data_IF_112267834435
#
_entry.id   IF_112267834435
#
_cell.length_a   1.000
_cell.length_b   1.000
_cell.length_c   1.000
_cell.angle_alpha   90.00
_cell.angle_beta   90.00
_cell.angle_gamma   90.00
#
_symmetry.space_group_name_H-M   'P 1'
#
loop_
_entity.id
_entity.type
_entity.pdbx_description
1 polymer ?
#
# COMPACT_ATOMS: atom_id res chain seq x y z
N UNK A 1 0.74 -14.16 13.74
CA UNK A 1 -0.13 -14.07 14.50
C UNK A 1 -0.92 -13.11 13.86
N UNK A 2 -2.30 -13.71 12.94
CA UNK A 2 -2.90 -12.86 12.20
C UNK A 2 -4.40 -13.26 12.66
N UNK A 3 -5.48 -12.58 13.74
CA UNK A 3 -6.31 -12.45 13.81
C UNK A 3 -7.18 -13.32 13.00
N UNK A 4 -7.87 -14.41 12.79
CA UNK A 4 -8.36 -14.87 12.26
C UNK A 4 -10.22 -14.34 11.91
N UNK A 5 -10.92 -13.65 13.12
CA UNK A 5 -12.00 -12.87 12.49
C UNK A 5 -11.96 -11.17 13.31
N UNK A 6 -11.61 -10.07 12.62
CA UNK A 6 -11.28 -8.94 12.96
C UNK A 6 -12.69 -8.90 13.76
N UNK A 7 -12.38 -8.16 14.93
CA UNK A 7 -13.41 -7.31 15.91
C UNK A 7 -13.71 -6.24 15.30
N UNK A 8 -14.99 -5.16 16.08
CA UNK A 8 -15.68 -4.43 15.75
C UNK A 8 -14.61 -3.10 15.81
N UNK A 9 -13.72 -3.47 16.93
CA UNK A 9 -13.30 -2.28 17.56
C UNK A 9 -12.09 -2.00 16.38
N UNK A 10 -10.94 -2.99 16.22
CA UNK A 10 -9.83 -3.23 15.73
C UNK A 10 -10.75 -2.45 13.74
N UNK A 11 -11.65 -3.01 13.35
CA UNK A 11 -12.11 -2.14 12.03
C UNK A 11 -12.50 -0.68 12.51
N UNK A 12 -13.05 -0.66 13.29
CA UNK A 12 -13.46 0.93 13.53
C UNK A 12 -12.03 1.52 13.65
N UNK A 13 -10.85 0.77 14.30
CA UNK A 13 -9.51 1.99 14.43
C UNK A 13 -8.89 1.98 12.83
N UNK A 14 -8.64 0.56 12.16
CA UNK A 14 -8.42 0.76 10.79
C UNK A 14 -8.86 1.71 9.67
N UNK A 15 -10.30 2.00 9.97
CA UNK A 15 -11.31 3.43 8.99
C UNK A 15 -11.06 4.52 9.65
N UNK A 16 -10.61 4.72 11.27
CA UNK A 16 -10.37 5.87 11.61
C UNK A 16 -8.75 6.53 11.21
N UNK A 17 -7.87 5.23 11.16
CA UNK A 17 -6.65 5.59 10.61
C UNK A 17 -6.57 5.91 9.17
N UNK A 18 -7.34 5.67 8.00
CA UNK A 18 -7.29 5.97 7.03
C UNK A 18 -8.30 7.94 6.89
N UNK A 19 -8.99 7.70 7.81
CA UNK A 19 -9.76 9.39 7.90
C UNK A 19 -8.81 10.17 8.42
N UNK A 20 -8.20 9.51 8.86
CA UNK A 20 -7.13 10.23 9.48
C UNK A 20 -5.79 11.38 9.09
N UNK A 21 -6.09 9.82 7.92
CA UNK A 21 -4.52 10.03 7.15
C UNK A 21 -4.89 10.90 6.07
N UNK A 22 -6.39 11.18 5.56
CA UNK A 22 -7.04 11.51 4.28
C UNK A 22 -7.25 13.10 4.85
N UNK A 23 -7.59 13.11 6.00
CA UNK A 23 -7.51 14.44 7.05
C UNK A 23 -6.87 15.27 6.87
N UNK A 24 -5.33 14.60 7.49
CA UNK A 24 -4.70 15.60 8.08
C UNK A 24 -2.97 15.39 7.29
N UNK A 25 -2.99 14.30 6.54
CA UNK A 25 -1.55 13.82 5.79
C UNK A 25 -0.77 15.10 5.06
N UNK A 26 -1.46 15.57 4.05
CA UNK A 26 -0.55 16.76 3.52
C UNK A 26 -0.33 17.72 4.27
N UNK A 27 -1.11 18.07 5.46
CA UNK A 27 -0.57 19.22 6.85
C UNK A 27 0.41 18.87 7.48
N UNK A 28 0.14 17.61 7.86
CA UNK A 28 1.29 16.74 8.48
C UNK A 28 2.41 17.04 7.94
N UNK A 29 2.82 16.11 6.83
CA UNK A 29 4.11 16.61 5.81
C UNK A 29 4.20 18.18 5.90
N UNK A 30 3.56 18.74 5.52
CA UNK A 30 4.17 19.97 5.37
C UNK A 30 4.74 20.79 7.00
N UNK A 31 4.33 20.32 8.15
CA UNK A 31 4.69 20.62 8.99
C UNK A 31 5.85 19.45 9.09
N UNK A 32 5.78 18.65 8.68
CA UNK A 32 7.48 17.61 8.95
C UNK A 32 8.68 18.24 8.43
N UNK A 33 8.27 18.63 7.01
CA UNK A 33 9.22 19.10 6.49
C UNK A 33 9.87 20.89 6.84
N UNK A 34 8.90 21.25 7.17
CA UNK A 34 9.28 22.91 7.91
C UNK A 34 10.05 22.46 9.37
N UNK A 35 9.95 21.12 10.43
CA UNK A 35 10.39 21.02 11.18
C UNK A 35 9.37 21.27 12.16
N UNK A 36 8.37 21.66 12.14
CA UNK A 36 7.09 22.29 13.34
C UNK A 36 6.62 20.87 13.68
N UNK A 37 5.84 21.82 15.01
CA UNK A 37 4.85 20.32 15.78
C UNK A 37 3.75 21.28 15.09
N UNK A 38 2.33 20.15 15.00
CA UNK A 38 1.11 20.89 14.70
C UNK A 38 0.08 19.44 15.20
N UNK A 39 -1.12 19.81 15.14
CA UNK A 39 -2.03 19.07 15.67
C UNK A 39 -1.95 17.97 14.33
N UNK A 40 -1.90 18.31 13.44
CA UNK A 40 -2.55 17.51 11.62
C UNK A 40 -1.02 16.54 12.29
N UNK A 41 -0.02 16.91 12.41
CA UNK A 41 1.23 15.85 12.57
C UNK A 41 1.26 14.69 13.57
N UNK A 42 0.42 15.32 15.13
CA UNK A 42 0.33 14.45 15.96
C UNK A 42 -0.32 13.64 15.97
N UNK A 43 -1.88 13.85 14.99
CA UNK A 43 -2.78 13.18 14.36
C UNK A 43 -2.06 12.01 14.12
N UNK A 44 -1.08 12.29 12.55
CA UNK A 44 -1.30 11.35 11.82
C UNK A 44 0.26 11.12 12.62
N UNK A 45 0.77 11.20 13.71
CA UNK A 45 2.16 10.23 14.67
C UNK A 45 1.16 9.09 15.36
N UNK A 46 -0.40 9.75 15.86
CA UNK A 46 -1.14 8.66 16.51
C UNK A 46 -1.26 7.29 15.47
N UNK A 47 -1.92 7.90 13.74
CA UNK A 47 -2.61 7.09 13.32
C UNK A 47 -1.54 6.22 12.73
N UNK A 48 -0.19 6.43 12.36
CA UNK A 48 0.79 5.78 11.92
C UNK A 48 1.53 4.85 12.47
N UNK A 49 1.45 4.74 14.25
CA UNK A 49 1.63 4.08 14.74
C UNK A 49 0.71 3.14 16.00
N UNK A 50 -0.05 3.88 16.65
CA UNK A 50 -1.56 3.16 17.32
C UNK A 50 -2.38 2.58 16.38
N UNK A 51 -3.19 3.65 15.84
CA UNK A 51 -4.49 3.13 14.71
C UNK A 51 -4.10 2.03 13.69
N UNK A 52 -2.54 2.09 13.02
CA UNK A 52 -2.33 1.54 12.14
C UNK A 52 -1.73 0.27 12.79
N UNK A 53 -1.37 0.28 14.32
CA UNK A 53 -0.46 -0.89 14.68
C UNK A 53 -1.73 -2.04 15.05
N UNK A 54 -2.86 -1.62 16.00
CA UNK A 54 -4.14 -2.12 16.26
C UNK A 54 -4.54 -2.44 15.26
N UNK A 55 -5.13 -1.77 14.40
CA UNK A 55 -5.42 -2.17 12.98
C UNK A 55 -4.98 -3.19 12.03
N UNK A 56 -3.96 -3.12 11.57
CA UNK A 56 -3.63 -4.60 10.85
C UNK A 56 -3.11 -5.88 12.07
N UNK A 57 -2.44 -5.21 13.33
CA UNK A 57 -2.46 -6.54 14.13
C UNK A 57 -3.61 -7.40 14.09
N UNK A 58 -5.06 -6.84 14.62
CA UNK A 58 -5.99 -7.32 15.14
C UNK A 58 -7.26 -6.84 14.27
N UNK A 59 -6.99 -6.84 12.80
CA UNK A 59 -7.92 -6.63 11.69
C UNK A 59 -7.37 -7.65 10.07
N UNK A 60 -5.72 -8.01 10.41
CA UNK A 60 -5.29 -8.67 9.69
C UNK A 60 -4.42 -7.48 8.42
N UNK A 61 -3.74 -8.48 8.14
CA UNK A 61 -2.95 -8.34 6.26
C UNK A 61 -3.66 -8.86 5.18
N UNK A 62 -3.41 -8.38 3.95
CA UNK A 62 -3.74 -8.88 3.04
C UNK A 62 -2.96 -8.75 1.53
N UNK A 63 -3.49 -8.56 0.48
CA UNK A 63 -2.63 -8.48 -0.85
C UNK A 63 -1.44 -7.03 -0.38
N UNK A 64 -1.28 -6.02 0.11
CA UNK A 64 -1.01 -5.00 0.31
C UNK A 64 0.42 -5.70 0.24
N UNK A 65 0.62 -6.23 1.79
CA UNK A 65 1.79 -6.40 2.08
C UNK A 65 2.17 -7.44 1.95
N UNK A 66 1.52 -8.85 1.22
CA UNK A 66 1.81 -9.66 0.45
C UNK A 66 2.72 -9.32 -0.52
N UNK A 67 2.64 -8.13 -1.51
CA UNK A 67 2.85 -7.51 -2.79
C UNK A 67 3.95 -6.85 -2.41
N UNK A 68 4.15 -5.83 -1.00
CA UNK A 68 5.36 -5.31 -0.54
C UNK A 68 6.50 -6.39 -0.41
N UNK A 69 6.21 -7.32 0.26
CA UNK A 69 7.05 -8.51 0.39
C UNK A 69 7.73 -9.42 -0.50
N UNK A 70 6.77 -9.55 -1.99
CA UNK A 70 7.64 -9.78 -3.32
C UNK A 70 8.36 -8.52 -3.95
N UNK A 71 8.34 -7.32 -3.37
CA UNK A 71 9.47 -6.38 -4.38
C UNK A 71 10.54 -6.96 -3.40
N UNK A 72 10.09 -6.88 -2.33
CA UNK A 72 12.01 -7.50 -1.49
C UNK A 72 12.51 -8.22 -1.84
N UNK A 73 12.03 -9.03 -2.66
CA UNK A 73 13.40 -9.90 -3.68
C UNK A 73 14.35 -9.11 -4.96
N UNK A 74 13.24 -7.97 -5.26
CA UNK A 74 14.10 -7.44 -6.65
C UNK A 74 15.03 -6.56 -5.86
N UNK A 75 16.83 -6.22 -6.35
CA UNK A 75 17.72 -5.48 -5.55
C UNK A 75 17.71 -4.35 -6.07
N UNK A 76 16.67 -3.69 -6.84
CA UNK A 76 17.00 -2.41 -6.64
C UNK A 76 15.52 -1.43 -6.44
N UNK A 77 14.72 -2.64 -5.53
CA UNK A 77 13.89 -1.78 -4.55
C UNK A 77 14.23 -1.56 -3.26
N UNK A 78 15.59 -2.23 -2.91
CA UNK A 78 16.18 -1.88 -1.35
C UNK A 78 16.57 -0.75 -0.53
N UNK A 79 16.78 0.58 -1.36
CA UNK A 79 17.04 1.72 -1.39
C UNK A 79 15.33 2.37 -0.77
N UNK A 80 14.53 1.73 -1.17
CA UNK A 80 13.21 2.24 -0.50
C UNK A 80 12.82 1.66 0.63
N UNK A 81 12.27 2.62 1.28
CA UNK A 81 11.36 2.14 2.60
C UNK A 81 10.01 1.05 2.42
N UNK A 82 10.30 0.99 3.60
CA UNK A 82 8.50 -0.39 3.68
C UNK A 82 7.67 0.77 3.40
N UNK A 83 7.26 1.52 3.80
CA UNK A 83 6.34 2.33 3.68
C UNK A 83 5.99 2.61 1.82
N UNK A 84 6.88 3.08 1.54
CA UNK A 84 6.91 3.41 -0.22
C UNK A 84 6.62 2.42 -0.70
N UNK A 85 7.27 1.20 -0.81
CA UNK A 85 6.55 -0.10 -1.23
C UNK A 85 5.32 -0.74 -0.99
N UNK A 86 4.75 -0.70 0.68
CA UNK A 86 3.44 -0.64 1.10
C UNK A 86 2.53 -0.05 0.28
N UNK A 87 2.51 1.64 -0.15
CA UNK A 87 1.73 2.08 -0.78
C UNK A 87 1.54 1.73 -1.97
N UNK A 88 2.15 1.28 -3.02
CA UNK A 88 2.52 0.72 -4.47
C UNK A 88 1.48 -0.47 -3.84
N UNK A 89 1.64 -1.42 -3.33
CA UNK A 89 1.56 -2.35 -2.80
C UNK A 89 -0.05 -2.12 -3.19
N UNK A 90 -0.31 -1.14 -1.82
CA UNK A 90 -2.12 -0.77 -1.86
C UNK A 90 -2.50 -0.25 -2.90
N UNK A 91 -1.97 0.32 -3.89
CA UNK A 91 -2.46 0.51 -5.13
C UNK A 91 -3.03 -0.73 -6.17
N UNK A 92 -2.01 -1.63 -6.06
CA UNK A 92 -2.20 -3.49 -6.82
C UNK A 92 -3.48 -3.91 -6.06
N UNK A 93 -3.82 -3.62 -4.90
CA UNK A 93 -4.77 -4.88 -4.14
C UNK A 93 -6.28 -4.17 -4.72
N UNK A 94 -5.76 -2.60 -4.60
CA UNK A 94 -7.45 -2.26 -5.06
C UNK A 94 -7.36 -2.59 -6.28
N UNK A 95 -6.40 -2.55 -6.99
CA UNK A 95 -6.67 -3.19 -8.93
C UNK A 95 -7.63 -4.58 -8.69
N UNK A 96 -6.38 -5.50 -7.86
CA UNK A 96 -6.76 -6.81 -7.47
C UNK A 96 -8.53 -7.12 -7.39
N UNK A 97 -8.73 -6.10 -6.06
CA UNK A 97 -9.86 -6.16 -5.73
C UNK A 97 -10.78 -5.48 -6.68
N UNK A 98 -10.94 -5.13 -7.87
CA UNK A 98 -11.70 -4.30 -8.85
C UNK A 98 -12.53 -3.35 -8.04
N UNK A 99 -11.69 -2.38 -7.46
CA UNK A 99 -11.85 -1.21 -6.59
C UNK A 99 -12.80 0.06 -7.59
N UNK A 100 -13.05 0.38 -7.19
CA UNK A 100 -14.31 1.28 -7.87
C UNK A 100 -12.79 2.47 -8.58
N UNK A 101 -13.37 3.22 -9.54
CA UNK A 101 -11.90 4.24 -10.23
C UNK A 101 -11.79 5.54 -9.03
N UNK A 102 -13.11 5.90 -8.98
CA UNK A 102 -13.09 7.25 -7.70
C UNK A 102 -12.19 6.85 -6.35
N UNK A 103 -12.38 5.42 -6.14
CA UNK A 103 -11.07 5.36 -5.18
C UNK A 103 -10.06 5.35 -5.25
N UNK A 104 -9.44 4.05 -6.34
CA UNK A 104 -7.92 3.94 -6.98
C UNK A 104 -7.37 5.23 -7.45
N UNK A 105 -8.51 6.35 -7.93
CA UNK A 105 -7.94 7.76 -8.08
C UNK A 105 -7.77 8.57 -6.92
N UNK A 106 -8.48 8.51 -5.92
CA UNK A 106 -8.18 8.92 -4.41
C UNK A 106 -7.33 8.51 -3.77
N UNK A 107 -6.60 7.30 -3.61
CA UNK A 107 -5.43 7.00 -3.13
C UNK A 107 -4.01 7.31 -3.84
N UNK A 108 -3.85 7.04 -5.35
CA UNK A 108 -2.70 7.54 -6.32
C UNK A 108 -2.63 9.07 -6.18
N UNK A 109 -3.81 9.79 -5.75
CA UNK A 109 -3.74 11.49 -5.50
C UNK A 109 -2.91 11.56 -4.37
N UNK A 110 -3.78 10.82 -3.59
CA UNK A 110 -3.21 11.39 -2.10
C UNK A 110 -1.87 10.51 -1.80
N UNK A 111 -1.36 9.43 -2.25
CA UNK A 111 0.09 8.71 -2.40
C UNK A 111 1.03 10.18 -3.18
N UNK A 112 0.72 10.23 -4.27
CA UNK A 112 1.69 11.43 -4.95
C UNK A 112 1.74 12.60 -4.07
N UNK A 113 0.75 13.42 -3.50
CA UNK A 113 0.73 14.74 -2.91
C UNK A 113 1.67 14.24 -1.73
N UNK A 114 2.03 13.28 -1.13
CA UNK A 114 2.91 12.90 0.01
C UNK A 114 4.46 12.60 -0.73
N UNK A 115 4.65 12.22 -1.87
CA UNK A 115 5.89 11.95 -2.53
C UNK A 115 5.91 10.29 -2.27
N UNK A 116 4.78 9.56 -2.47
CA UNK A 116 4.85 8.38 -2.53
C UNK A 116 4.52 7.52 -3.87
N UNK A 117 5.87 6.30 -3.88
CA UNK A 117 5.75 5.79 -5.05
C UNK A 117 4.51 5.06 -5.41
N UNK A 118 4.10 5.77 -6.51
CA UNK A 118 2.84 5.29 -7.52
C UNK A 118 2.64 4.85 -8.78
N UNK A 119 4.26 4.33 -8.87
CA UNK A 119 4.76 3.77 -10.28
C UNK A 119 5.71 2.82 -10.18
N UNK A 120 6.13 1.75 -11.06
CA UNK A 120 7.38 0.68 -10.87
C UNK A 120 8.59 1.81 -10.75
N UNK A 121 8.67 2.61 -11.66
CA UNK A 121 9.67 3.62 -12.16
C UNK A 121 9.95 3.80 -11.07
N UNK A 122 9.18 4.88 -9.85
CA UNK A 122 9.72 5.53 -8.75
C UNK A 122 10.09 4.68 -7.95
N UNK A 123 9.72 2.95 -7.88
CA UNK A 123 10.18 2.00 -7.09
C UNK A 123 11.50 1.51 -7.67
N UNK A 124 12.71 2.27 -8.61
CA UNK A 124 13.51 1.65 -9.63
C UNK A 124 13.22 0.71 -10.68
N UNK A 125 12.20 -0.13 -10.26
CA UNK A 125 12.03 -0.92 -11.74
C UNK A 125 11.10 -0.27 -13.26
N UNK A 126 12.62 -0.56 -13.79
CA UNK A 126 12.42 0.10 -14.87
C UNK A 126 12.70 -0.43 -16.12
N UNK A 127 13.50 -2.18 -16.13
CA UNK A 127 13.64 -2.86 -17.15
C UNK A 127 13.20 -4.33 -16.91
N UNK A 128 12.73 -5.11 -17.62
CA UNK A 128 12.33 -6.03 -17.44
C UNK A 128 10.86 -6.51 -16.43
N UNK A 129 10.21 -5.58 -16.70
CA UNK A 129 9.06 -5.39 -16.11
C UNK A 129 7.95 -6.14 -15.97
N UNK A 130 7.88 -6.86 -17.03
CA UNK A 130 6.45 -8.19 -16.72
C UNK A 130 7.53 -9.24 -15.97
N UNK A 131 8.46 -9.62 -16.73
CA UNK A 131 9.64 -10.84 -15.92
C UNK A 131 9.30 -10.47 -14.51
N UNK A 132 9.66 -9.17 -13.76
CA UNK A 132 10.16 -8.59 -12.53
C UNK A 132 8.62 -8.86 -11.80
N UNK A 133 7.19 -8.46 -12.54
CA UNK A 133 6.09 -8.25 -11.68
C UNK A 133 6.10 -9.68 -11.63
N UNK A 134 6.11 -10.65 -12.85
CA UNK A 134 5.88 -12.40 -12.67
C UNK A 134 6.79 -12.77 -11.32
N UNK A 135 7.70 -12.05 -10.73
CA UNK A 135 8.90 -12.62 -9.85
C UNK A 135 8.22 -12.37 -8.41
N UNK A 136 7.97 -11.11 -8.38
CA UNK A 136 6.97 -10.51 -7.56
C UNK A 136 5.97 -11.55 -7.09
N UNK A 137 4.95 -11.70 -7.98
CA UNK A 137 3.64 -12.47 -8.15
C UNK A 137 3.75 -13.56 -7.45
N UNK A 138 5.09 -14.52 -7.92
CA UNK A 138 5.56 -15.90 -7.33
C UNK A 138 5.85 -15.56 -6.03
N UNK A 139 6.48 -14.54 -5.58
CA UNK A 139 6.61 -14.59 -4.03
C UNK A 139 6.03 -14.29 -2.95
N UNK A 140 4.81 -13.46 -3.57
CA UNK A 140 3.56 -12.93 -2.96
C UNK A 140 2.23 -14.12 -2.51
N UNK A 141 2.87 -15.06 -3.63
CA UNK A 141 1.84 -15.79 -3.76
C UNK A 141 2.07 -17.53 -2.89
N UNK A 142 3.37 -17.72 -1.88
CA UNK A 142 3.74 -18.42 -1.06
C UNK A 142 2.91 -18.53 -0.01
N UNK A 143 3.06 -19.69 0.34
CA UNK A 143 1.59 -20.40 1.56
C UNK A 143 2.19 -19.22 3.01
N UNK A 144 3.40 -18.57 3.04
CA UNK A 144 3.65 -18.18 4.48
C UNK A 144 3.55 -16.70 3.87
N UNK A 145 2.76 -16.33 2.98
CA UNK A 145 2.46 -15.15 2.68
C UNK A 145 0.82 -14.55 3.11
N UNK A 146 0.31 -13.18 3.14
CA UNK A 146 -0.50 -12.78 3.87
C UNK A 146 -1.87 -12.74 2.04
N UNK A 147 -1.65 -13.40 1.52
CA UNK A 147 -2.50 -13.22 -0.40
C UNK A 147 -3.50 -14.09 -0.15
N UNK A 148 -2.97 -15.29 1.02
CA UNK A 148 -4.33 -16.38 1.16
C UNK A 148 -5.54 -15.76 2.08
N UNK A 149 -5.15 -13.96 2.75
CA UNK A 149 -6.60 -13.59 3.29
C UNK A 149 -7.31 -13.08 2.58
N UNK A 150 -7.23 -12.90 0.89
CA UNK A 150 -7.76 -12.58 0.14
C UNK A 150 -9.82 -12.65 -0.10
N UNK A 151 -10.73 -12.63 -0.05
CA UNK A 151 -12.02 -13.39 -0.16
C UNK A 151 -12.66 -13.60 -1.43
N UNK A 152 -10.79 -13.82 -2.25
CA UNK A 152 -11.59 -14.56 -3.38
C UNK A 152 -10.12 -15.50 -3.72
N UNK A 153 -10.16 -16.15 -4.69
CA UNK A 153 -8.88 -16.80 -5.21
C UNK A 153 -7.76 -15.83 -5.78
N UNK A 154 -6.73 -16.14 -5.42
CA UNK A 154 -5.56 -14.93 -6.28
C UNK A 154 -4.62 -16.18 -7.16
N UNK A 155 -4.23 -15.64 -8.21
CA UNK A 155 -3.00 -16.67 -8.49
C UNK A 155 -1.82 -15.50 -9.02
N UNK A 156 -0.84 -16.32 -9.44
CA UNK A 156 0.86 -15.20 -9.77
C UNK A 156 0.15 -14.41 -11.13
N UNK A 157 -0.91 -15.07 -12.07
CA UNK A 157 -1.16 -14.29 -13.36
C UNK A 157 -2.06 -12.80 -12.83
N UNK A 158 -2.56 -12.72 -11.73
CA UNK A 158 -3.74 -11.87 -11.16
C UNK A 158 -2.84 -10.72 -10.95
N UNK A 159 -1.78 -11.25 -10.31
CA UNK A 159 -1.30 -10.21 -9.56
C UNK A 159 0.05 -9.65 -10.17
N UNK A 160 0.61 -10.76 -11.02
CA UNK A 160 1.49 -9.76 -12.08
C UNK A 160 0.52 -8.83 -13.17
N UNK A 161 -0.43 -9.21 -13.54
CA UNK A 161 -1.53 -8.32 -14.25
C UNK A 161 -1.65 -6.83 -13.32
N UNK A 162 -2.61 -7.37 -12.18
CA UNK A 162 -2.63 -5.74 -11.24
C UNK A 162 -1.62 -5.13 -11.02
N UNK A 163 0.07 -5.94 -10.69
CA UNK A 163 1.45 -4.75 -10.49
C UNK A 163 0.89 -4.05 -12.06
N UNK A 164 0.78 -4.56 -13.44
CA UNK A 164 1.22 -3.65 -14.34
C UNK A 164 -0.09 -2.60 -14.63
N UNK A 165 -1.27 -3.16 -14.45
CA UNK A 165 -2.35 -2.35 -14.47
C UNK A 165 -2.03 -1.15 -13.60
N UNK A 166 -1.46 -1.33 -12.51
CA UNK A 166 -1.60 0.02 -10.91
C UNK A 166 -0.52 0.70 -11.87
N UNK A 167 1.12 0.50 -12.10
CA UNK A 167 1.49 1.20 -13.01
C UNK A 167 1.36 1.96 -13.96
N UNK A 168 0.41 1.52 -14.73
CA UNK A 168 0.03 2.29 -16.05
C UNK A 168 -1.66 3.06 -15.15
N UNK A 169 -1.62 3.06 -14.53
CA UNK A 169 -2.67 3.87 -13.27
C UNK A 169 -2.19 5.30 -12.67
N UNK A 170 -0.68 4.79 -12.15
CA UNK A 170 0.04 5.61 -11.35
C UNK A 170 0.67 6.87 -12.58
N UNK A 171 0.73 6.13 -13.95
CA UNK A 171 1.84 7.11 -14.99
C UNK A 171 0.22 8.17 -15.27
N UNK A 172 -0.83 7.51 -15.54
CA UNK A 172 -2.06 8.51 -16.01
C UNK A 172 -2.28 9.99 -15.40
N UNK A 173 -1.97 9.38 -13.73
CA UNK A 173 -2.49 10.63 -13.07
C UNK A 173 -2.05 11.69 -13.07
N UNK A 174 -0.36 11.84 -13.51
CA UNK A 174 0.30 12.38 -13.15
C UNK A 174 0.67 13.39 -14.73
N UNK A 175 -0.47 13.72 -15.58
CA UNK A 175 -1.00 14.96 -16.58
C UNK A 175 -2.35 15.61 -16.13
#
# INVERSE_FOLDING_TARGET
>A
MTGKFASKASMALAELCLETLLEDGIKAKLSADAGHSSQALMNIVEANTYLSGIGFESGGLAAAHAVHDGFTILPETHEYLHGEKVAFGTIVQLVLENAESEEIEMIIDFCQALDLPTTLAELGVTENIEEKALLVAKESLKEDKTMGNMPFPVTEELIANAILVADQLGQRIML
#
